data_IF_025533046394
#
_entry.id   IF_025533046394
#
_cell.length_a   1.000
_cell.length_b   1.000
_cell.length_c   1.000
_cell.angle_alpha   90.00
_cell.angle_beta   90.00
_cell.angle_gamma   90.00
#
_symmetry.space_group_name_H-M   'P 1'
#
loop_
_entity.id
_entity.type
_entity.pdbx_description
1 polymer ?
#
# COMPACT_ATOMS: atom_id res chain seq x y z
N UNK A 1 -44.14 -82.40 25.57
CA UNK A 1 -42.96 -83.00 26.44
C UNK A 1 -42.16 -81.38 26.62
N UNK A 2 -42.58 -80.81 27.87
CA UNK A 2 -41.44 -79.66 28.63
C UNK A 2 -40.55 -79.74 29.04
N UNK A 3 -39.68 -79.68 28.26
CA UNK A 3 -38.11 -79.98 28.63
C UNK A 3 -37.96 -79.14 29.88
N UNK A 4 -37.83 -79.04 31.64
CA UNK A 4 -37.72 -78.41 32.42
C UNK A 4 -35.90 -77.96 32.32
N UNK A 5 -36.12 -76.58 32.23
CA UNK A 5 -34.72 -76.18 32.57
C UNK A 5 -33.90 -76.64 34.02
N UNK A 6 -33.20 -77.05 34.10
CA UNK A 6 -32.36 -77.08 35.18
C UNK A 6 -31.40 -76.28 34.98
N UNK A 7 -31.26 -75.21 35.11
CA UNK A 7 -30.52 -73.59 35.17
C UNK A 7 -30.40 -73.62 36.65
N UNK A 8 -28.81 -74.29 37.12
CA UNK A 8 -28.62 -74.07 38.78
C UNK A 8 -28.41 -72.68 39.11
N UNK A 9 -28.61 -72.23 40.27
CA UNK A 9 -28.48 -70.90 41.02
C UNK A 9 -27.19 -70.43 40.58
N UNK A 10 -27.29 -69.70 39.59
CA UNK A 10 -25.80 -69.11 39.40
C UNK A 10 -25.77 -69.45 37.66
N UNK A 11 -26.34 -69.91 37.04
CA UNK A 11 -25.42 -70.02 35.91
C UNK A 11 -25.79 -68.87 34.39
N UNK A 12 -24.92 -69.05 34.11
CA UNK A 12 -24.79 -67.48 32.84
C UNK A 12 -26.42 -67.55 32.27
N UNK A 13 -27.23 -67.83 31.92
CA UNK A 13 -29.09 -67.88 31.82
C UNK A 13 -29.79 -67.68 32.77
N UNK A 14 -29.25 -67.72 33.93
CA UNK A 14 -29.99 -66.77 35.37
C UNK A 14 -29.53 -65.53 35.77
N UNK A 15 -28.10 -65.36 35.15
CA UNK A 15 -27.58 -63.67 35.51
C UNK A 15 -28.53 -63.18 33.61
N UNK A 16 -28.45 -63.90 32.75
CA UNK A 16 -28.92 -62.95 31.54
C UNK A 16 -31.14 -62.95 31.92
N UNK A 17 -31.13 -63.84 32.96
CA UNK A 17 -32.66 -63.57 32.54
C UNK A 17 -33.31 -62.75 33.87
N UNK A 18 -32.17 -62.51 34.97
CA UNK A 18 -32.12 -61.73 36.38
C UNK A 18 -31.93 -60.50 36.11
N UNK A 19 -30.27 -60.21 36.19
CA UNK A 19 -29.82 -59.08 35.82
C UNK A 19 -29.06 -58.82 34.13
N UNK A 20 -30.22 -58.62 33.51
CA UNK A 20 -30.17 -58.00 32.07
C UNK A 20 -29.33 -56.80 31.78
N UNK A 21 -29.48 -55.50 32.51
CA UNK A 21 -28.69 -54.55 32.79
C UNK A 21 -27.01 -54.69 32.86
N UNK A 22 -26.87 -55.49 33.24
CA UNK A 22 -25.40 -55.98 33.79
C UNK A 22 -24.92 -56.32 32.41
N UNK A 23 -25.47 -57.00 31.74
CA UNK A 23 -25.32 -57.38 30.18
C UNK A 23 -24.95 -56.50 29.50
N UNK A 24 -25.76 -55.56 29.13
CA UNK A 24 -26.33 -54.21 28.86
C UNK A 24 -24.72 -53.36 28.66
N UNK A 25 -24.18 -53.20 29.70
CA UNK A 25 -23.24 -52.82 30.25
C UNK A 25 -21.79 -53.44 29.80
N UNK A 26 -21.81 -54.89 30.08
CA UNK A 26 -20.80 -55.46 29.69
C UNK A 26 -20.74 -55.81 28.00
N UNK A 27 -21.97 -55.37 27.05
CA UNK A 27 -21.66 -55.46 25.71
C UNK A 27 -21.53 -54.01 25.28
N UNK A 28 -21.70 -53.31 26.39
CA UNK A 28 -21.22 -51.40 25.48
C UNK A 28 -19.70 -51.64 25.69
N UNK A 29 -18.66 -52.36 26.52
CA UNK A 29 -17.19 -52.51 26.16
C UNK A 29 -16.91 -53.10 24.96
N UNK A 30 -15.57 -52.50 24.68
CA UNK A 30 -15.33 -52.59 23.48
C UNK A 30 -14.88 -53.74 23.41
N UNK A 31 -14.32 -54.46 24.14
CA UNK A 31 -13.78 -56.52 24.52
C UNK A 31 -14.93 -56.92 24.96
N UNK A 32 -16.33 -56.76 24.45
CA UNK A 32 -17.21 -57.64 25.42
C UNK A 32 -17.07 -59.12 24.36
N UNK A 33 -16.14 -59.29 22.95
CA UNK A 33 -16.30 -60.51 22.55
C UNK A 33 -15.69 -61.32 23.23
N UNK A 34 -13.80 -61.04 23.53
CA UNK A 34 -13.06 -61.64 24.35
C UNK A 34 -13.90 -62.30 26.14
N UNK A 35 -14.57 -61.04 26.71
CA UNK A 35 -15.11 -61.48 27.85
C UNK A 35 -16.35 -62.57 27.91
N UNK A 36 -17.10 -62.41 26.02
CA UNK A 36 -18.03 -63.61 25.90
C UNK A 36 -17.18 -64.47 25.76
N UNK A 37 -16.25 -65.01 25.23
CA UNK A 37 -15.56 -66.06 24.96
C UNK A 37 -14.95 -66.87 26.26
N UNK A 38 -14.86 -66.10 27.56
CA UNK A 38 -14.71 -66.71 28.72
C UNK A 38 -15.65 -67.18 29.58
N UNK A 39 -16.97 -67.22 28.98
CA UNK A 39 -18.41 -67.23 29.82
C UNK A 39 -18.30 -69.06 29.75
N UNK A 40 -18.20 -69.58 28.94
CA UNK A 40 -17.89 -71.32 29.08
C UNK A 40 -16.94 -71.89 29.62
N UNK A 41 -16.15 -71.04 29.73
CA UNK A 41 -14.99 -71.49 30.45
C UNK A 41 -15.14 -71.51 31.82
N UNK A 42 -15.61 -70.27 32.04
CA UNK A 42 -16.09 -69.85 33.81
C UNK A 42 -17.31 -70.80 34.13
N UNK A 43 -18.39 -71.06 33.10
CA UNK A 43 -19.29 -72.13 33.62
C UNK A 43 -18.82 -73.27 33.62
N UNK A 44 -18.12 -74.21 32.79
CA UNK A 44 -17.53 -75.40 33.20
C UNK A 44 -16.67 -75.24 34.30
N UNK A 45 -15.77 -74.47 34.68
CA UNK A 45 -15.38 -74.30 36.05
C UNK A 45 -16.19 -73.85 37.46
N UNK A 46 -17.07 -73.35 37.19
CA UNK A 46 -18.13 -72.81 38.26
C UNK A 46 -17.42 -71.42 38.71
N UNK A 47 -16.46 -70.75 38.14
CA UNK A 47 -15.76 -69.43 38.65
C UNK A 47 -15.73 -68.38 38.20
N UNK A 48 -17.73 -68.11 38.22
CA UNK A 48 -17.82 -66.52 37.62
C UNK A 48 -16.73 -65.07 37.94
N UNK A 49 -15.96 -65.56 38.78
CA UNK A 49 -15.19 -64.15 39.42
C UNK A 49 -14.10 -63.98 38.17
N UNK A 50 -13.90 -64.62 37.23
CA UNK A 50 -12.66 -64.55 36.35
C UNK A 50 -13.81 -63.99 35.33
N UNK A 51 -15.16 -64.33 35.12
CA UNK A 51 -15.66 -63.75 34.26
C UNK A 51 -15.49 -61.99 34.68
N UNK A 52 -15.61 -61.17 36.01
CA UNK A 52 -15.97 -60.33 36.26
C UNK A 52 -14.24 -59.90 36.91
N UNK A 53 -13.46 -60.25 37.10
CA UNK A 53 -12.06 -59.96 36.30
C UNK A 53 -11.66 -59.43 35.33
N UNK A 54 -11.82 -60.21 34.58
CA UNK A 54 -12.10 -60.12 32.64
C UNK A 54 -12.68 -58.45 32.44
N UNK A 55 -13.41 -58.61 32.72
CA UNK A 55 -14.67 -57.71 32.53
C UNK A 55 -14.43 -55.98 33.46
N UNK A 56 -13.35 -55.83 34.17
CA UNK A 56 -12.95 -55.07 34.72
C UNK A 56 -11.59 -54.92 34.44
N UNK A 57 -11.06 -55.83 33.74
CA UNK A 57 -9.62 -55.45 32.97
C UNK A 57 -9.47 -54.26 31.26
N UNK A 58 -10.65 -55.13 30.92
CA UNK A 58 -11.38 -54.69 29.53
C UNK A 58 -12.02 -53.14 29.98
N UNK A 59 -12.65 -52.89 31.29
CA UNK A 59 -13.15 -51.68 31.60
C UNK A 59 -11.18 -50.81 31.46
N UNK A 60 -10.74 -50.98 32.34
CA UNK A 60 -9.83 -50.81 32.57
C UNK A 60 -8.59 -50.16 31.64
N UNK A 61 -8.99 -51.15 30.83
CA UNK A 61 -7.95 -51.10 29.18
C UNK A 61 -8.35 -49.79 28.41
N UNK A 62 -9.72 -49.67 28.20
CA UNK A 62 -11.15 -48.82 27.92
C UNK A 62 -10.83 -47.40 27.99
N UNK A 63 -10.97 -47.50 29.85
CA UNK A 63 -10.80 -45.76 30.14
C UNK A 63 -8.98 -45.39 29.73
N UNK A 64 -8.08 -46.54 30.31
CA UNK A 64 -6.55 -46.23 29.47
C UNK A 64 -6.41 -45.36 28.40
N UNK A 65 -7.50 -46.33 26.97
CA UNK A 65 -7.58 -45.78 25.62
C UNK A 65 -8.11 -43.91 25.87
N UNK A 66 -9.72 -44.13 26.50
CA UNK A 66 -10.02 -43.19 26.47
C UNK A 66 -9.38 -41.49 26.67
N UNK A 67 -8.53 -42.12 28.18
CA UNK A 67 -7.30 -40.72 28.62
C UNK A 67 -6.65 -40.86 27.67
N UNK A 68 -6.12 -41.46 26.81
CA UNK A 68 -5.06 -41.22 25.53
C UNK A 68 -5.91 -40.44 25.13
N UNK A 69 -6.93 -40.62 24.17
CA UNK A 69 -7.50 -39.63 23.07
C UNK A 69 -7.85 -38.31 23.68
N UNK A 70 -8.40 -38.27 25.11
CA UNK A 70 -8.51 -36.77 25.96
C UNK A 70 -7.32 -36.42 25.83
N UNK A 71 -5.72 -36.68 26.33
CA UNK A 71 -4.84 -36.29 26.30
C UNK A 71 -4.31 -35.95 24.52
N UNK A 72 -4.46 -36.80 23.83
CA UNK A 72 -3.97 -35.99 22.52
C UNK A 72 -4.94 -34.89 22.15
N UNK A 73 -6.38 -35.03 22.69
CA UNK A 73 -7.35 -33.80 22.51
C UNK A 73 -6.84 -32.30 23.17
N UNK A 74 -6.40 -32.65 24.51
CA UNK A 74 -5.98 -31.59 25.12
C UNK A 74 -4.54 -31.11 24.61
N UNK A 75 -3.59 -31.72 24.22
CA UNK A 75 -2.61 -31.26 23.13
C UNK A 75 -2.47 -30.85 22.41
N UNK A 76 -3.98 -31.02 20.93
CA UNK A 76 -4.12 -30.39 20.05
C UNK A 76 -4.64 -28.74 20.15
N UNK A 77 -5.59 -28.99 21.45
CA UNK A 77 -6.35 -27.57 21.82
C UNK A 77 -5.22 -27.09 22.05
N UNK A 78 -4.15 -27.33 23.41
CA UNK A 78 -2.92 -26.37 23.56
C UNK A 78 -2.34 -25.87 22.57
N UNK A 79 -1.72 -26.25 21.48
CA UNK A 79 -1.01 -26.31 20.29
C UNK A 79 -1.68 -25.36 19.64
N UNK A 80 -2.87 -25.38 18.98
CA UNK A 80 -3.81 -24.40 18.41
C UNK A 80 -3.91 -22.80 19.27
N UNK A 81 -3.98 -23.21 20.91
CA UNK A 81 -4.40 -21.77 21.59
C UNK A 81 -2.76 -21.04 21.49
N UNK A 82 -1.92 -21.81 21.18
CA UNK A 82 0.02 -21.37 21.01
C UNK A 82 -0.13 -20.89 20.00
N UNK A 83 -0.17 -21.65 19.21
CA UNK A 83 -0.28 -20.75 17.48
C UNK A 83 -1.64 -19.81 17.45
N UNK A 84 -2.90 -19.59 18.44
CA UNK A 84 -3.70 -18.72 17.96
C UNK A 84 -3.12 -17.36 18.90
N UNK A 85 -2.50 -17.66 20.06
CA UNK A 85 -1.93 -16.89 20.31
C UNK A 85 -0.73 -15.78 19.81
N UNK A 86 0.13 -16.99 19.19
CA UNK A 86 1.15 -16.11 18.33
C UNK A 86 0.51 -15.63 17.23
N UNK A 87 -0.52 -16.25 16.32
CA UNK A 87 -1.08 -15.44 15.13
C UNK A 87 -1.77 -13.62 15.53
N UNK A 88 -2.31 -13.63 16.98
CA UNK A 88 -2.85 -12.67 17.60
C UNK A 88 -1.88 -11.57 17.89
N UNK A 89 -0.94 -12.16 18.67
CA UNK A 89 0.88 -11.12 19.23
C UNK A 89 0.99 -10.62 17.24
N UNK A 90 0.89 -11.12 16.58
CA UNK A 90 1.83 -10.72 15.14
C UNK A 90 0.79 -9.58 14.85
N UNK A 91 -0.60 -10.15 14.88
CA UNK A 91 -1.89 -9.38 13.75
C UNK A 91 -1.55 -7.71 14.94
N UNK A 92 -1.74 -8.29 16.34
CA UNK A 92 -1.57 -6.95 17.16
C UNK A 92 -0.34 -6.25 17.02
N UNK A 93 0.37 -6.33 16.99
CA UNK A 93 1.72 -5.71 16.66
C UNK A 93 1.99 -5.20 15.04
N UNK A 94 1.54 -5.82 14.38
CA UNK A 94 1.20 -5.30 12.68
C UNK A 94 0.16 -3.99 12.78
N UNK A 95 -0.76 -3.98 13.76
CA UNK A 95 -2.30 -3.12 13.90
C UNK A 95 -1.46 -2.08 14.65
N UNK A 96 -0.41 -2.04 15.32
CA UNK A 96 -0.30 -1.06 16.35
C UNK A 96 1.35 -0.15 15.81
N UNK A 97 1.79 -1.10 14.32
CA UNK A 97 2.54 -0.45 13.83
C UNK A 97 2.02 0.65 12.50
N UNK A 98 0.52 -0.18 11.88
CA UNK A 98 0.12 0.88 11.16
C UNK A 98 -0.62 2.13 11.90
N UNK A 99 -0.78 2.01 13.10
CA UNK A 99 -2.14 3.06 13.72
C UNK A 99 -0.74 3.83 13.92
N UNK A 100 0.69 3.59 14.36
CA UNK A 100 1.34 4.54 14.49
C UNK A 100 1.96 5.56 13.56
N UNK A 101 1.98 4.31 12.77
CA UNK A 101 2.49 4.96 11.06
C UNK A 101 0.81 6.02 10.65
N UNK A 102 -0.22 6.29 10.74
CA UNK A 102 -1.28 6.64 10.59
C UNK A 102 -1.10 7.63 11.42
N UNK A 103 -0.93 8.20 12.84
CA UNK A 103 -0.72 8.73 13.71
C UNK A 103 0.11 10.20 13.54
N UNK A 104 1.26 9.48 12.68
CA UNK A 104 3.00 10.48 12.42
C UNK A 104 2.55 11.37 10.97
N UNK A 105 1.18 10.03 10.21
CA UNK A 105 0.87 11.22 9.04
C UNK A 105 -0.24 12.20 9.49
N UNK A 106 -0.87 11.75 10.04
CA UNK A 106 -2.12 13.01 10.56
C UNK A 106 -1.17 14.01 11.38
N UNK A 107 -0.61 14.04 12.25
CA UNK A 107 -0.08 14.89 12.38
C UNK A 107 1.57 15.62 11.47
N UNK A 108 1.35 15.31 10.58
CA UNK A 108 2.54 15.74 9.53
C UNK A 108 1.03 16.57 8.98
N UNK A 109 -0.21 16.02 8.55
CA UNK A 109 -1.07 17.04 7.88
C UNK A 109 -1.93 17.82 8.86
N UNK A 110 -1.56 17.93 9.71
CA UNK A 110 -2.34 18.90 10.93
C UNK A 110 -1.26 19.92 11.04
N UNK A 111 0.47 19.19 10.72
CA UNK A 111 1.26 20.89 10.77
C UNK A 111 1.66 21.69 9.43
N UNK A 112 1.06 20.96 8.45
CA UNK A 112 0.78 21.37 7.30
C UNK A 112 -0.28 22.57 7.18
N UNK A 113 -1.39 21.78 7.51
CA UNK A 113 -2.71 22.50 7.70
C UNK A 113 -2.67 23.70 8.51
N UNK A 114 -1.95 23.64 9.60
CA UNK A 114 -1.54 25.03 10.55
C UNK A 114 -0.81 25.38 9.80
N UNK A 115 0.29 25.04 8.57
CA UNK A 115 0.91 26.24 7.98
C UNK A 115 0.40 26.72 6.52
N UNK A 116 -0.66 26.32 5.87
CA UNK A 116 -1.15 26.68 5.19
C UNK A 116 -2.11 27.97 6.00
N UNK A 117 -3.30 27.84 7.24
CA UNK A 117 -3.26 28.63 7.90
C UNK A 117 -2.89 29.92 7.91
N UNK A 118 -1.46 29.75 8.14
CA UNK A 118 -0.83 30.72 8.41
C UNK A 118 -0.55 31.40 7.07
N UNK A 119 -0.52 30.52 6.06
CA UNK A 119 -0.14 31.33 4.71
C UNK A 119 -1.13 32.20 4.42
N UNK A 120 -2.35 31.92 4.77
CA UNK A 120 -3.99 32.58 4.70
C UNK A 120 -3.89 33.65 5.16
N UNK A 121 -3.09 33.38 6.12
CA UNK A 121 -3.31 35.27 7.21
C UNK A 121 -2.08 35.79 6.54
N UNK A 122 -1.37 35.50 5.73
CA UNK A 122 -0.36 36.53 5.41
C UNK A 122 -0.85 36.81 3.69
N UNK A 123 -1.45 36.15 2.94
CA UNK A 123 -2.10 36.44 1.68
C UNK A 123 -2.50 38.15 1.77
N UNK A 124 -3.57 38.44 2.13
CA UNK A 124 -3.81 40.17 2.56
C UNK A 124 -2.77 40.71 2.33
N UNK A 125 -2.17 40.48 3.74
CA UNK A 125 -0.55 41.87 3.73
C UNK A 125 0.47 41.71 2.15
N UNK A 126 0.61 40.75 1.92
CA UNK A 126 1.43 40.89 0.32
C UNK A 126 0.37 41.21 -0.58
N UNK A 127 -0.83 40.63 -1.20
CA UNK A 127 -1.33 41.37 -1.35
C UNK A 127 -1.39 43.62 -1.20
N UNK A 128 -1.75 43.87 -0.14
CA UNK A 128 -1.68 44.96 0.60
C UNK A 128 -0.26 45.36 -0.17
N UNK A 129 1.24 44.71 0.18
CA UNK A 129 1.94 45.69 -0.25
C UNK A 129 2.48 45.81 -1.61
N UNK A 130 1.86 44.46 -2.49
CA UNK A 130 1.87 44.71 -3.63
C UNK A 130 1.06 45.46 -4.41
N UNK A 131 0.20 46.05 -4.32
CA UNK A 131 -0.88 47.33 -4.14
C UNK A 131 0.22 48.48 -4.10
N UNK A 132 0.70 48.19 -2.97
CA UNK A 132 2.27 49.78 -2.63
C UNK A 132 2.66 49.87 -3.58
N UNK A 133 3.31 48.55 -3.75
CA UNK A 133 4.50 48.68 -4.28
C UNK A 133 4.42 48.67 -6.16
N UNK A 134 3.07 48.63 -6.43
CA UNK A 134 2.35 49.02 -7.85
C UNK A 134 2.25 50.39 -7.97
N UNK A 135 1.91 51.59 -7.10
CA UNK A 135 1.67 52.51 -6.49
C UNK A 135 3.23 53.79 -6.95
N UNK A 136 3.83 52.93 -6.06
CA UNK A 136 5.46 53.47 -5.92
C UNK A 136 5.63 54.17 -6.74
N UNK A 137 6.36 53.43 -8.12
CA UNK A 137 6.42 54.00 -8.98
C UNK A 137 5.82 55.20 -9.64
N UNK A 138 4.54 55.14 -9.95
CA UNK A 138 3.55 55.95 -10.43
C UNK A 138 3.80 57.34 -9.05
N UNK A 139 3.35 56.90 -8.62
CA UNK A 139 4.25 58.34 -7.41
C UNK A 139 5.63 59.00 -7.46
N UNK A 140 6.42 57.93 -7.82
CA UNK A 140 7.73 58.71 -8.11
C UNK A 140 8.26 59.42 -9.15
N UNK A 141 7.72 58.95 -10.32
CA UNK A 141 7.12 59.39 -11.71
C UNK A 141 6.72 60.84 -11.40
N UNK A 142 5.76 60.90 -10.78
CA UNK A 142 5.05 62.01 -10.67
C UNK A 142 5.87 63.00 -9.88
N UNK A 143 6.83 62.49 -8.51
CA UNK A 143 7.31 63.42 -7.76
C UNK A 143 9.09 63.85 -8.62
N UNK A 144 9.32 62.96 -9.41
CA UNK A 144 9.86 63.04 -10.33
C UNK A 144 9.78 64.04 -11.57
N UNK A 145 9.01 64.17 -12.36
CA UNK A 145 8.09 64.88 -12.99
C UNK A 145 8.13 66.69 -13.05
N UNK A 146 7.56 66.29 -11.55
CA UNK A 146 7.29 67.85 -10.39
C UNK A 146 8.43 68.11 -10.53
N UNK A 147 9.75 67.58 -9.90
CA UNK A 147 11.03 68.07 -9.58
C UNK A 147 11.66 68.37 -10.51
N UNK A 148 11.80 67.70 -12.03
CA UNK A 148 12.50 67.93 -12.75
C UNK A 148 11.62 68.59 -14.30
N UNK A 149 10.47 69.17 -14.11
CA UNK A 149 9.59 70.11 -14.52
C UNK A 149 10.27 71.49 -14.01
N UNK A 150 10.31 71.17 -12.58
CA UNK A 150 10.80 72.94 -11.41
C UNK A 150 12.20 73.07 -11.77
N UNK A 151 12.71 72.01 -12.19
CA UNK A 151 14.40 72.01 -12.46
C UNK A 151 14.74 72.75 -13.65
N UNK A 152 13.92 72.30 -15.16
CA UNK A 152 14.10 72.66 -16.50
C UNK A 152 13.08 73.72 -16.13
N UNK A 153 12.18 74.26 -15.91
CA UNK A 153 11.65 75.94 -15.81
C UNK A 153 13.05 76.60 -15.40
N UNK A 154 13.14 76.27 -13.73
CA UNK A 154 14.50 77.58 -13.43
C UNK A 154 15.52 77.41 -14.40
N UNK A 155 16.01 75.80 -14.81
CA UNK A 155 17.65 76.01 -15.93
C UNK A 155 16.94 76.58 -17.23
N UNK A 156 15.63 76.92 -17.40
CA UNK A 156 15.28 77.53 -19.16
C UNK A 156 15.11 78.81 -18.41
N UNK A 157 14.52 79.22 -17.55
CA UNK A 157 14.96 80.36 -16.85
C UNK A 157 16.45 80.83 -16.94
N UNK A 158 17.48 79.85 -16.24
CA UNK A 158 18.68 80.71 -16.31
C UNK A 158 19.39 80.69 -17.64
N UNK A 159 19.24 79.97 -18.47
CA UNK A 159 19.37 79.57 -19.79
C UNK A 159 19.04 80.63 -20.30
N UNK A 160 17.71 81.92 -20.74
CA UNK A 160 17.16 82.26 -21.21
C UNK A 160 17.90 83.80 -20.75
N UNK A 161 17.92 83.84 -19.48
CA UNK A 161 18.50 84.77 -18.72
C UNK A 161 20.04 85.54 -19.03
N UNK A 162 20.98 84.02 -18.54
CA UNK A 162 22.20 83.77 -19.28
C UNK A 162 22.17 84.26 -20.86
N UNK A 163 21.17 83.89 -21.88
CA UNK A 163 21.42 83.61 -23.52
C UNK A 163 20.33 85.35 -23.82
N UNK A 164 19.90 86.43 -22.73
CA UNK A 164 19.99 87.31 -22.70
C UNK A 164 20.97 88.10 -22.55
N UNK A 165 21.60 88.26 -21.39
CA UNK A 165 22.92 88.37 -20.82
C UNK A 165 24.09 88.31 -21.84
N UNK A 166 23.93 86.94 -22.26
CA UNK A 166 24.98 86.89 -23.48
C UNK A 166 24.66 87.35 -24.50
N UNK A 167 23.33 87.40 -25.10
CA UNK A 167 22.79 88.64 -26.47
C UNK A 167 23.53 89.18 -26.41
N UNK A 168 23.20 90.38 -25.01
CA UNK A 168 23.68 91.52 -24.49
C UNK A 168 25.52 91.71 -23.89
N UNK A 169 25.87 90.66 -24.12
CA UNK A 169 27.82 90.66 -23.80
C UNK A 169 28.00 89.64 -25.45
N UNK A 170 27.08 89.38 -26.14
CA UNK A 170 27.80 89.36 -27.61
C UNK A 170 27.66 90.75 -28.47
N UNK A 171 26.86 91.37 -28.02
CA UNK A 171 26.28 92.76 -28.84
C UNK A 171 27.85 93.60 -28.34
N UNK A 172 27.94 93.07 -27.07
CA UNK A 172 29.78 94.01 -26.46
C UNK A 172 30.85 93.30 -26.79
N UNK A 173 30.95 92.00 -27.25
CA UNK A 173 32.04 91.52 -27.47
C UNK A 173 32.37 90.17 -28.67
N UNK A 174 32.14 90.99 -30.23
CA UNK A 174 32.44 90.62 -31.35
C UNK A 174 33.69 90.83 -31.36
N UNK A 175 34.59 90.78 -30.36
CA UNK A 175 35.97 90.37 -30.65
C UNK A 175 36.93 89.49 -29.31
N UNK A 176 37.61 88.27 -30.39
CA UNK A 176 38.51 87.46 -29.93
C UNK A 176 38.24 86.21 -30.05
N UNK A 177 37.97 85.18 -30.89
CA UNK A 177 38.12 84.04 -31.27
C UNK A 177 39.72 83.26 -30.73
N UNK A 178 39.80 81.96 -30.47
CA UNK A 178 40.29 80.79 -30.44
C UNK A 178 41.04 80.01 -29.24
N UNK A 179 39.50 79.49 -28.85
CA UNK A 179 40.12 78.11 -27.72
C UNK A 179 39.20 77.01 -28.10
N UNK A 180 38.45 76.65 -29.40
CA UNK A 180 37.09 76.30 -29.41
C UNK A 180 38.18 74.78 -29.87
N UNK A 181 39.03 74.81 -30.56
CA UNK A 181 39.55 73.43 -31.62
C UNK A 181 39.77 72.81 -30.76
N UNK A 182 40.94 72.76 -29.33
CA UNK A 182 41.23 72.15 -28.57
C UNK A 182 40.29 71.34 -27.11
N UNK A 183 39.25 72.38 -27.03
CA UNK A 183 38.24 71.64 -26.24
C UNK A 183 37.42 70.90 -26.97
N UNK A 184 36.75 71.08 -28.58
CA UNK A 184 36.50 70.17 -28.91
C UNK A 184 37.38 68.59 -28.96
N UNK A 185 38.22 68.52 -29.48
CA UNK A 185 39.12 67.31 -29.55
C UNK A 185 38.95 66.61 -28.56
N UNK A 186 39.25 67.26 -26.95
CA UNK A 186 39.29 66.99 -25.82
C UNK A 186 38.12 66.28 -25.37
N UNK A 187 36.58 66.77 -25.65
CA UNK A 187 35.81 66.21 -25.49
C UNK A 187 35.47 65.41 -26.30
N UNK A 188 35.62 64.99 -27.67
CA UNK A 188 35.34 64.03 -28.46
C UNK A 188 36.02 62.26 -27.73
N UNK A 189 37.35 62.84 -27.51
CA UNK A 189 37.81 61.75 -26.18
C UNK A 189 37.21 60.89 -25.27
N UNK A 190 36.49 62.28 -24.89
CA UNK A 190 36.43 62.12 -23.43
C UNK A 190 34.89 61.01 -23.64
N UNK A 191 33.89 61.57 -24.69
CA UNK A 191 32.35 61.15 -24.98
C UNK A 191 32.45 59.36 -25.69
N UNK A 192 33.75 59.19 -26.73
CA UNK A 192 34.30 58.12 -26.52
C UNK A 192 34.58 57.02 -25.66
N UNK A 193 35.14 57.52 -24.96
CA UNK A 193 35.58 56.70 -23.80
C UNK A 193 34.56 56.54 -22.93
N UNK A 194 33.62 57.12 -22.60
CA UNK A 194 32.20 57.43 -21.69
C UNK A 194 31.35 56.76 -22.57
N UNK A 195 31.31 56.65 -24.15
CA UNK A 195 30.83 55.46 -24.76
C UNK A 195 31.16 54.12 -24.31
N UNK A 196 32.36 54.06 -24.44
CA UNK A 196 33.00 52.53 -24.36
C UNK A 196 32.93 51.86 -23.07
N UNK A 197 32.91 52.64 -21.98
CA UNK A 197 32.53 52.12 -20.32
C UNK A 197 31.18 51.98 -20.52
N UNK A 198 30.19 52.76 -20.99
CA UNK A 198 29.28 52.27 -20.54
C UNK A 198 28.32 51.06 -21.57
N UNK A 199 29.26 50.93 -22.93
CA UNK A 199 28.43 49.64 -23.73
C UNK A 199 29.24 48.82 -22.89
N UNK A 200 30.86 48.81 -22.14
CA UNK A 200 31.26 47.84 -21.25
C UNK A 200 30.46 46.99 -19.89
N UNK A 201 29.72 48.35 -19.76
CA UNK A 201 28.75 47.89 -18.46
C UNK A 201 28.19 47.55 -18.62
N UNK A 202 26.90 47.88 -20.02
CA UNK A 202 25.73 46.92 -20.68
C UNK A 202 26.17 45.19 -20.94
N UNK A 203 27.46 44.68 -21.93
CA UNK A 203 27.72 43.77 -21.64
C UNK A 203 28.15 43.48 -20.81
N UNK A 204 28.58 43.64 -19.63
CA UNK A 204 28.44 42.58 -18.17
C UNK A 204 27.22 42.77 -17.58
N UNK A 205 26.04 43.77 -17.63
CA UNK A 205 24.75 43.25 -17.26
C UNK A 205 24.29 42.49 -17.97
N UNK A 206 24.66 42.25 -19.47
CA UNK A 206 23.55 41.27 -20.01
C UNK A 206 24.57 40.07 -20.26
N UNK A 207 25.93 39.79 -19.45
CA UNK A 207 26.48 38.21 -19.47
C UNK A 207 25.63 37.54 -17.79
N UNK A 208 25.58 38.83 -17.05
CA UNK A 208 25.28 38.21 -15.44
C UNK A 208 23.57 37.96 -15.70
N UNK A 209 22.38 38.43 -17.05
CA UNK A 209 21.62 38.52 -17.43
C UNK A 209 21.50 36.56 -18.09
N UNK A 210 22.04 36.84 -18.67
CA UNK A 210 22.14 35.56 -19.35
C UNK A 210 22.72 34.15 -18.17
N UNK A 211 23.66 34.48 -17.24
CA UNK A 211 23.79 32.94 -16.77
C UNK A 211 22.51 33.22 -16.27
N UNK A 212 22.16 34.25 -15.40
CA UNK A 212 20.51 33.67 -14.33
C UNK A 212 19.62 33.34 -15.26
N UNK A 213 19.10 33.35 -16.41
CA UNK A 213 18.26 32.79 -17.46
C UNK A 213 18.44 31.31 -17.79
N UNK A 214 19.98 30.73 -17.80
CA UNK A 214 20.91 29.48 -17.49
C UNK A 214 20.46 29.04 -16.76
N UNK A 215 20.60 29.62 -15.44
CA UNK A 215 20.20 28.77 -13.94
C UNK A 215 18.54 28.03 -14.28
N UNK A 216 17.94 29.72 -14.66
CA UNK A 216 16.22 29.31 -14.29
C UNK A 216 16.08 28.24 -15.11
N UNK A 217 16.44 28.66 -16.79
CA UNK A 217 16.21 26.99 -17.75
C UNK A 217 16.56 25.79 -17.12
N UNK A 218 17.50 25.60 -16.71
CA UNK A 218 17.91 24.44 -15.95
C UNK A 218 17.24 23.65 -14.64
N UNK A 219 16.85 24.52 -13.88
CA UNK A 219 15.84 24.71 -13.17
C UNK A 219 14.23 24.21 -13.13
N UNK A 220 13.61 25.12 -14.36
CA UNK A 220 12.58 24.53 -15.03
C UNK A 220 13.00 23.36 -15.71
N UNK A 221 13.52 23.19 -16.28
CA UNK A 221 14.19 21.53 -17.16
C UNK A 221 14.41 20.44 -15.94
N UNK A 222 14.59 20.61 -14.77
CA UNK A 222 14.13 19.56 -13.76
C UNK A 222 13.07 19.55 -12.90
N UNK A 223 12.20 20.50 -13.11
CA UNK A 223 10.66 20.90 -12.30
C UNK A 223 10.12 19.91 -13.52
N UNK A 224 10.12 20.12 -15.10
CA UNK A 224 9.73 19.42 -16.12
C UNK A 224 9.78 17.63 -16.03
N UNK A 225 11.29 17.46 -16.02
CA UNK A 225 11.11 16.22 -15.75
C UNK A 225 10.86 15.42 -14.51
N UNK A 226 11.00 16.08 -13.50
CA UNK A 226 10.25 15.62 -12.46
C UNK A 226 8.88 15.37 -12.22
N UNK A 227 7.90 16.07 -13.28
CA UNK A 227 6.24 16.29 -14.15
C UNK A 227 6.36 14.97 -14.73
N UNK A 228 7.07 15.42 -15.32
CA UNK A 228 6.82 13.53 -16.28
C UNK A 228 7.32 12.50 -15.77
N UNK A 229 8.01 13.06 -14.54
CA UNK A 229 8.24 10.77 -13.91
C UNK A 229 6.58 10.99 -12.80
N UNK A 230 6.27 11.69 -12.72
CA UNK A 230 5.22 12.03 -11.81
C UNK A 230 3.88 11.80 -12.36
N UNK A 231 4.27 12.31 -13.71
CA UNK A 231 2.80 12.11 -14.37
C UNK A 231 2.80 10.25 -15.23
N UNK A 232 3.94 9.90 -15.47
CA UNK A 232 4.08 8.13 -15.86
C UNK A 232 4.05 7.95 -14.58
N UNK A 233 4.07 8.08 -13.55
CA UNK A 233 3.67 6.89 -12.30
C UNK A 233 2.17 7.10 -12.05
N UNK A 234 1.25 8.16 -11.99
CA UNK A 234 0.15 8.66 -12.08
C UNK A 234 -0.79 7.38 -13.39
N UNK A 235 -0.07 7.20 -14.98
CA UNK A 235 -0.54 6.57 -15.41
C UNK A 235 -0.53 5.20 -15.32
N UNK A 236 0.39 4.62 -14.82
CA UNK A 236 0.62 3.09 -14.33
C UNK A 236 -0.38 3.16 -13.09
N UNK A 237 -0.56 4.43 -12.40
CA UNK A 237 -1.85 3.86 -11.31
C UNK A 237 -3.34 3.83 -12.03
N UNK A 238 -3.29 4.49 -13.05
CA UNK A 238 -4.71 4.87 -13.57
C UNK A 238 -4.79 3.41 -14.51
N UNK A 239 -3.79 2.76 -14.69
CA UNK A 239 -4.14 1.25 -15.40
C UNK A 239 -4.41 0.47 -14.44
N UNK A 240 -3.81 0.48 -13.45
CA UNK A 240 -3.95 -0.82 -12.33
C UNK A 240 -5.76 -0.48 -11.56
N UNK A 241 -5.94 0.68 -12.08
CA UNK A 241 -7.34 0.62 -11.43
C UNK A 241 -8.08 0.76 -12.55
N UNK A 242 -7.95 0.77 -13.74
CA UNK A 242 -8.88 -0.42 -14.88
C UNK A 242 -8.95 -1.24 -14.51
N UNK A 243 -7.77 -1.96 -14.76
CA UNK A 243 -7.46 -4.29 -14.22
C UNK A 243 -8.14 -4.01 -12.97
N UNK A 244 -8.12 -3.62 -12.16
CA UNK A 244 -9.15 -3.75 -10.94
C UNK A 244 -10.71 -3.38 -10.74
N UNK A 245 -10.95 -2.14 -11.79
CA UNK A 245 -12.51 -2.12 -12.10
C UNK A 245 -12.77 -3.26 -12.69
N UNK A 246 -12.30 -3.55 -13.73
CA UNK A 246 -12.39 -4.86 -14.68
C UNK A 246 -13.04 -6.46 -13.74
N UNK A 247 -11.60 -6.49 -13.02
CA UNK A 247 -11.90 -7.51 -12.01
C UNK A 247 -13.46 -7.41 -11.12
N UNK A 248 -13.48 -6.36 -10.96
CA UNK A 248 -14.71 -5.91 -10.08
C UNK A 248 -15.91 -6.08 -10.71
N UNK A 249 -15.98 -5.73 -11.57
CA UNK A 249 -17.41 -5.73 -12.97
C UNK A 249 -17.45 -7.47 -12.86
N UNK A 250 -16.26 -8.22 -13.09
CA UNK A 250 -16.62 -9.70 -13.40
C UNK A 250 -17.09 -10.29 -12.08
N UNK A 251 -16.66 -10.00 -11.22
CA UNK A 251 -16.97 -10.14 -9.50
C UNK A 251 -18.62 -9.96 -9.90
N UNK A 252 -19.03 -8.44 -10.01
CA UNK A 252 -20.40 -7.94 -10.20
C UNK A 252 -21.71 -9.20 -10.78
N UNK A 253 -20.62 -9.28 -12.23
CA UNK A 253 -21.54 -10.36 -12.76
C UNK A 253 -21.49 -11.58 -12.39
N UNK A 254 -20.83 -12.12 -11.56
CA UNK A 254 -21.15 -13.61 -10.93
C UNK A 254 -21.70 -13.37 -9.74
N UNK A 255 -21.98 -12.14 -8.90
CA UNK A 255 -22.43 -12.15 -7.78
C UNK A 255 -23.76 -11.82 -8.77
N UNK A 256 -24.04 -11.47 -9.30
CA UNK A 256 -25.83 -11.50 -10.16
C UNK A 256 -26.14 -13.13 -10.31
N UNK A 257 -24.89 -13.45 -11.40
CA UNK A 257 -25.56 -14.62 -11.20
C UNK A 257 -25.68 -15.98 -10.18
N UNK A 258 -24.98 -15.84 -9.25
CA UNK A 258 -24.81 -16.22 -7.89
C UNK A 258 -26.55 -15.87 -7.55
N UNK A 259 -27.16 -14.42 -7.48
CA UNK A 259 -28.35 -14.20 -6.67
C UNK A 259 -29.38 -14.82 -7.77
N UNK A 260 -29.46 -14.93 -9.01
CA UNK A 260 -30.17 -15.62 -9.74
C UNK A 260 -30.37 -16.83 -9.39
N UNK A 261 -29.26 -18.34 -9.37
CA UNK A 261 -29.22 -19.28 -9.35
C UNK A 261 -29.95 -19.54 -7.52
N UNK A 262 -29.31 -18.42 -6.53
CA UNK A 262 -30.17 -18.32 -5.39
C UNK A 262 -31.96 -18.02 -4.95
N UNK A 263 -31.92 -17.08 -6.12
CA UNK A 263 -33.94 -16.86 -6.33
C UNK A 263 -34.30 -18.00 -6.97
N UNK A 264 -33.69 -19.04 -8.22
CA UNK A 264 -34.08 -19.95 -8.76
C UNK A 264 -34.39 -21.03 -7.45
N UNK A 265 -32.87 -21.43 -6.98
CA UNK A 265 -33.26 -22.50 -5.70
C UNK A 265 -34.53 -22.08 -4.95
N UNK A 266 -34.50 -21.18 -4.18
CA UNK A 266 -35.50 -20.63 -3.41
C UNK A 266 -36.89 -21.26 -3.51
N UNK A 267 -37.30 -20.45 -5.44
CA UNK A 267 -38.44 -20.79 -5.68
C UNK A 267 -38.71 -22.63 -6.41
N UNK A 268 -38.07 -22.73 -6.55
CA UNK A 268 -37.83 -24.57 -6.52
C UNK A 268 -38.12 -25.18 -5.17
N UNK A 269 -37.60 -24.80 -3.92
CA UNK A 269 -37.61 -25.47 -2.74
C UNK A 269 -38.53 -24.75 -1.56
N UNK A 270 -38.99 -24.00 -1.76
CA UNK A 270 -40.04 -23.22 -0.83
C UNK A 270 -39.16 -22.96 0.39
N UNK A 271 -37.78 -22.99 0.06
CA UNK A 271 -37.13 -22.69 1.38
C UNK A 271 -36.84 -21.17 1.56
N UNK A 272 -36.78 -21.05 3.22
CA UNK A 272 -36.58 -19.42 3.66
C UNK A 272 -35.17 -19.46 3.64
N UNK A 273 -34.03 -20.01 3.08
CA UNK A 273 -32.40 -19.60 2.96
C UNK A 273 -31.87 -20.55 2.52
N UNK A 274 -31.43 -20.08 1.33
CA UNK A 274 -30.22 -21.30 0.55
C UNK A 274 -29.77 -22.49 0.86
N UNK A 275 -29.29 -22.21 2.43
CA UNK A 275 -28.73 -23.91 3.04
C UNK A 275 -29.85 -24.26 3.02
N UNK A 276 -30.99 -24.52 3.72
CA UNK A 276 -32.14 -25.05 3.78
C UNK A 276 -32.59 -25.75 2.50
N UNK A 277 -32.68 -25.17 1.26
CA UNK A 277 -32.95 -25.28 0.31
C UNK A 277 -32.33 -26.63 -0.57
N UNK A 278 -30.71 -26.32 -0.28
CA UNK A 278 -29.75 -27.48 -0.47
C UNK A 278 -29.81 -28.85 0.27
N UNK A 279 -30.31 -28.43 1.35
CA UNK A 279 -30.48 -29.26 2.41
C UNK A 279 -31.66 -30.39 2.01
N UNK A 280 -32.99 -29.97 1.90
CA UNK A 280 -34.04 -30.38 0.83
C UNK A 280 -34.15 -31.20 -0.46
N UNK A 281 -33.17 -30.18 -1.16
CA UNK A 281 -32.85 -30.87 -2.46
C UNK A 281 -31.83 -31.99 -2.17
N UNK A 282 -31.00 -32.38 -1.06
CA UNK A 282 -30.45 -33.21 -0.95
C UNK A 282 -31.15 -34.75 -0.42
N UNK A 283 -32.27 -34.33 0.53
CA UNK A 283 -32.79 -35.25 0.63
C UNK A 283 -34.34 -35.84 -0.61
N UNK A 284 -34.59 -34.83 -0.85
CA UNK A 284 -36.03 -35.14 -1.12
C UNK A 284 -36.15 -35.63 -3.14
N UNK A 285 -34.95 -34.95 -3.48
CA UNK A 285 -35.40 -34.83 -5.25
C UNK A 285 -33.25 -34.51 -5.86
N UNK A 286 -32.86 -36.16 -6.12
CA UNK A 286 -31.91 -36.46 -6.77
C UNK A 286 -32.05 -37.79 -7.05
N UNK A 287 -32.34 -38.80 -8.58
CA UNK A 287 -32.35 -39.79 -8.06
C UNK A 287 -30.92 -40.22 -8.63
N UNK A 288 -30.22 -41.14 -7.89
CA UNK A 288 -28.86 -41.69 -7.58
C UNK A 288 -27.74 -41.53 -9.00
N UNK A 289 -28.28 -41.67 -9.95
CA UNK A 289 -27.73 -41.56 -11.57
C UNK A 289 -27.11 -39.99 -12.25
N UNK A 290 -27.93 -39.08 -11.36
CA UNK A 290 -27.58 -37.71 -11.87
C UNK A 290 -26.44 -37.27 -10.52
N UNK A 291 -26.50 -37.33 -9.50
CA UNK A 291 -25.68 -37.32 -8.51
C UNK A 291 -24.35 -38.04 -8.61
N UNK A 292 -24.22 -39.18 -9.37
CA UNK A 292 -22.77 -39.84 -9.69
C UNK A 292 -22.37 -39.13 -11.05
N UNK A 293 -23.02 -38.45 -11.30
CA UNK A 293 -22.29 -37.67 -12.86
C UNK A 293 -21.69 -36.35 -12.41
N UNK A 294 -22.66 -35.56 -11.24
CA UNK A 294 -22.05 -34.50 -10.58
C UNK A 294 -20.85 -34.54 -9.90
N UNK A 295 -21.05 -35.75 -9.11
CA UNK A 295 -20.01 -36.10 -7.92
C UNK A 295 -18.78 -36.30 -8.95
N UNK A 296 -18.76 -36.99 -10.54
CA UNK A 296 -17.70 -37.19 -11.13
C UNK A 296 -17.02 -35.86 -11.54
N UNK A 297 -17.99 -34.90 -12.07
CA UNK A 297 -17.20 -33.71 -12.59
C UNK A 297 -16.80 -32.65 -11.39
N UNK A 298 -17.32 -32.79 -10.74
CA UNK A 298 -17.10 -31.79 -8.92
C UNK A 298 -15.47 -32.71 -8.59
N UNK A 299 -15.38 -34.30 -8.89
CA UNK A 299 -14.40 -34.89 -8.15
C UNK A 299 -13.20 -34.63 -9.15
N UNK A 300 -13.46 -34.35 -10.60
CA UNK A 300 -12.72 -33.86 -11.65
C UNK A 300 -12.21 -32.41 -11.45
N UNK A 301 -12.99 -31.29 -11.60
CA UNK A 301 -12.82 -30.20 -11.04
C UNK A 301 -12.38 -29.35 -9.69
N UNK A 302 -12.01 -30.37 -8.68
CA UNK A 302 -11.19 -30.61 -7.80
C UNK A 302 -9.58 -31.53 -8.11
N UNK A 303 -10.07 -32.43 -8.75
CA UNK A 303 -8.40 -32.68 -9.07
C UNK A 303 -7.73 -31.37 -10.26
N UNK A 304 -8.14 -31.07 -11.04
CA UNK A 304 -8.25 -29.91 -11.95
C UNK A 304 -7.47 -28.98 -10.70
N UNK A 305 -8.38 -28.14 -9.86
CA UNK A 305 -8.06 -27.26 -8.86
C UNK A 305 -6.65 -27.60 -8.19
N UNK A 306 -6.55 -28.98 -7.88
CA UNK A 306 -4.95 -29.36 -7.04
C UNK A 306 -3.81 -29.63 -7.90
N UNK A 307 -4.36 -29.52 -9.38
CA UNK A 307 -3.52 -29.40 -10.37
C UNK A 307 -2.90 -27.91 -10.52
N UNK A 308 -3.90 -27.27 -10.57
CA UNK A 308 -3.98 -25.59 -10.67
C UNK A 308 -3.13 -24.95 -9.33
N UNK A 309 -3.02 -25.57 -8.15
CA UNK A 309 -2.51 -25.13 -6.99
C UNK A 309 -1.31 -25.80 -7.16
N UNK A 310 -0.96 -26.73 -7.60
CA UNK A 310 0.75 -27.53 -7.78
C UNK A 310 1.16 -26.19 -8.87
N UNK A 311 0.01 -25.80 -9.69
CA UNK A 311 1.11 -24.85 -10.86
C UNK A 311 1.41 -23.89 -10.65
N UNK A 312 0.70 -23.23 -9.67
CA UNK A 312 0.71 -21.64 -8.88
C UNK A 312 2.09 -21.71 -8.15
N UNK A 313 1.70 -22.63 -7.35
CA UNK A 313 2.96 -23.10 -6.10
C UNK A 313 4.34 -22.99 -7.15
N UNK A 314 4.19 -23.80 -8.40
CA UNK A 314 5.57 -23.59 -9.29
C UNK A 314 5.77 -22.28 -10.09
N UNK A 315 4.59 -22.15 -10.34
CA UNK A 315 5.05 -20.14 -10.69
C UNK A 315 5.18 -19.43 -10.12
N UNK A 316 4.96 -19.59 -8.56
CA UNK A 316 5.51 -18.68 -7.55
C UNK A 316 7.05 -18.92 -7.41
N UNK A 317 7.69 -19.82 -7.10
CA UNK A 317 9.12 -20.57 -7.23
C UNK A 317 9.58 -20.05 -8.52
N UNK A 318 9.02 -19.58 -9.93
CA UNK A 318 9.33 -19.50 -10.49
C UNK A 318 9.57 -17.97 -10.77
N UNK A 319 8.95 -17.42 -10.34
CA UNK A 319 8.57 -15.89 -9.82
C UNK A 319 9.71 -15.69 -8.50
N UNK A 320 9.94 -16.54 -7.99
CA UNK A 320 11.07 -15.85 -6.80
C UNK A 320 11.87 -16.16 -7.66
N UNK A 321 12.32 -16.72 -8.24
CA UNK A 321 13.72 -16.84 -9.31
C UNK A 321 14.44 -15.64 -9.78
N UNK A 322 13.07 -15.66 -10.56
CA UNK A 322 13.26 -14.72 -11.23
C UNK A 322 13.47 -13.45 -10.10
N UNK A 323 13.01 -12.61 -9.99
CA UNK A 323 13.09 -11.66 -8.68
C UNK A 323 14.28 -11.47 -8.08
N UNK A 324 15.00 -12.46 -7.86
CA UNK A 324 16.40 -12.93 -7.15
C UNK A 324 17.38 -12.62 -8.21
N UNK A 325 17.51 -13.31 -9.57
CA UNK A 325 17.96 -13.11 -10.70
C UNK A 325 17.73 -11.66 -10.99
N UNK A 326 16.39 -11.23 -11.54
CA UNK A 326 16.52 -9.33 -11.34
C UNK A 326 17.27 -8.77 -10.22
N UNK A 327 17.36 -8.96 -8.92
CA UNK A 327 18.53 -8.39 -8.04
C UNK A 327 19.60 -8.27 -8.31
N UNK A 328 19.78 -9.62 -8.50
CA UNK A 328 21.54 -9.91 -8.93
C UNK A 328 21.89 -8.96 -9.92
N UNK A 329 20.89 -8.94 -11.30
CA UNK A 329 21.26 -8.21 -12.42
C UNK A 329 21.14 -6.41 -12.01
N UNK A 330 20.63 -5.62 -11.46
CA UNK A 330 20.12 -4.63 -10.19
C UNK A 330 21.59 -4.47 -9.62
N UNK A 331 21.78 -5.52 -9.00
CA UNK A 331 23.02 -5.37 -8.16
C UNK A 331 24.69 -5.42 -9.41
N UNK A 332 24.82 -6.33 -9.92
CA UNK A 332 25.53 -5.94 -10.98
C UNK A 332 26.04 -5.01 -11.71
N UNK A 333 24.41 -3.84 -12.01
CA UNK A 333 24.77 -2.56 -13.14
C UNK A 333 24.98 -1.68 -11.88
N UNK A 334 24.38 -2.24 -10.60
CA UNK A 334 24.66 -0.80 -9.49
C UNK A 334 26.47 -0.79 -9.48
N UNK A 335 27.55 -2.09 -8.89
CA UNK A 335 28.62 -2.34 -8.78
C UNK A 335 29.12 -1.96 -10.14
N UNK A 336 29.32 -2.36 -11.20
CA UNK A 336 29.41 -1.78 -12.76
C UNK A 336 29.69 -0.41 -13.33
N UNK A 337 28.31 0.54 -12.17
CA UNK A 337 28.26 2.20 -12.50
C UNK A 337 29.56 2.59 -11.51
N UNK A 338 29.18 1.76 -10.20
CA UNK A 338 30.27 2.47 -9.05
C UNK A 338 31.78 2.07 -9.64
N UNK A 339 32.25 0.90 -9.87
CA UNK A 339 33.62 0.60 -10.43
C UNK A 339 33.87 1.54 -11.71
N UNK A 340 32.96 2.10 -12.96
CA UNK A 340 33.38 2.82 -13.82
C UNK A 340 33.90 4.31 -13.23
N UNK A 341 32.86 4.86 -11.68
CA UNK A 341 33.21 5.98 -11.64
C UNK A 341 34.48 5.93 -10.50
N UNK A 342 34.69 4.97 -9.73
CA UNK A 342 35.99 4.73 -9.16
C UNK A 342 37.32 4.70 -10.47
N UNK A 343 37.30 4.03 -11.52
CA UNK A 343 38.34 4.12 -12.49
C UNK A 343 38.32 5.27 -13.06
N UNK A 344 37.50 5.85 -13.33
CA UNK A 344 37.27 7.46 -14.12
C UNK A 344 38.54 8.57 -12.80
N UNK A 345 37.70 8.53 -11.42
CA UNK A 345 38.54 8.95 -10.52
C UNK A 345 39.78 8.96 -10.22
N UNK A 346 40.49 7.61 -10.04
CA UNK A 346 41.67 6.98 -10.14
C UNK A 346 42.96 7.71 -11.22
N UNK A 347 42.10 7.75 -13.11
CA UNK A 347 42.70 8.61 -13.68
C UNK A 347 43.00 10.24 -13.85
N UNK A 348 41.80 11.08 -13.19
CA UNK A 348 41.96 12.13 -12.99
C UNK A 348 43.22 12.33 -11.76
N UNK A 349 43.41 11.60 -10.78
CA UNK A 349 44.59 11.73 -9.47
C UNK A 349 46.27 12.02 -10.31
N UNK A 350 46.39 10.95 -11.34
CA UNK A 350 47.38 10.37 -12.29
C UNK A 350 47.78 11.32 -13.16
N UNK A 351 46.97 12.46 -13.39
CA UNK A 351 47.59 13.61 -14.21
C UNK A 351 47.50 14.96 -13.91
#
# INVERSE_FOLDING_TARGET
MLGKSKGGKGDWDYIVQNHPEIIEELKSLHNWDEIKSIIPEAENLGAYHLISLQAIAALIRELKIQRGHLSERIERLSSNLDYFHSTQREQNTSFEKRLKELEDRISTLEQRTLFMDSVEAIIPRMNELEEKLEGLPAELYKRLEGAYSQKLDEEMRKIVAEKVEELKKELEQETLSVGVELARTLKEIQEHYERLVQENVKLKGLARENEALKRELLEKERELEELRKRLALMDEMTMRVEKLGEKINAYEVQLRKMKAVEKQLLEITGARDVSSAIEIIKKEFIPRSKFEKILGEVKAAVAEMDVLKEENERLRRENEKLKDALKMLLQERTSSENTEQESLLLKEEES
#
